data_IF_886623871400
#
_entry.id   IF_886623871400
#
_cell.length_a   1.000
_cell.length_b   1.000
_cell.length_c   1.000
_cell.angle_alpha   90.00
_cell.angle_beta   90.00
_cell.angle_gamma   90.00
#
_symmetry.space_group_name_H-M   'P 1'
#
loop_
_entity.id
_entity.type
_entity.pdbx_description
1 polymer ?
#
# COMPACT_ATOMS: atom_id res chain seq x y z
N UNK A 1 1.45 -14.14 -3.90
CA UNK A 1 1.35 -12.82 -3.78
C UNK A 1 1.00 -12.27 -4.81
N UNK A 2 0.80 -10.62 -5.29
CA UNK A 2 0.25 -9.56 -6.12
C UNK A 2 1.49 -9.10 -5.70
N UNK A 3 2.53 -7.88 -6.41
CA UNK A 3 3.36 -7.55 -6.46
C UNK A 3 3.19 -6.73 -7.65
N UNK A 4 2.56 -5.15 -7.49
CA UNK A 4 2.40 -4.01 -8.11
C UNK A 4 3.72 -3.00 -8.07
N UNK A 5 4.12 -2.22 -8.99
CA UNK A 5 5.08 -1.02 -9.22
C UNK A 5 4.28 0.07 -9.77
N UNK A 6 5.04 1.47 -9.51
CA UNK A 6 4.79 2.47 -10.12
C UNK A 6 5.27 3.54 -10.40
N UNK A 7 5.68 4.65 -10.89
CA UNK A 7 6.12 5.71 -10.57
C UNK A 7 5.53 6.63 -10.10
N UNK A 8 6.00 7.48 -9.10
CA UNK A 8 5.92 8.93 -7.97
C UNK A 8 6.07 10.22 -9.09
N UNK A 9 5.02 10.78 -8.89
CA UNK A 9 5.37 11.75 -9.96
C UNK A 9 6.33 12.64 -9.75
N UNK A 10 7.50 12.64 -8.95
CA UNK A 10 8.48 13.24 -8.69
C UNK A 10 10.10 12.26 -9.50
N UNK A 11 9.28 11.17 -10.03
CA UNK A 11 10.08 10.04 -10.55
C UNK A 11 10.34 9.02 -9.59
N UNK A 12 10.53 8.50 -8.89
CA UNK A 12 10.62 7.85 -7.53
C UNK A 12 9.74 6.60 -8.20
N UNK A 13 10.52 4.96 -7.79
CA UNK A 13 10.22 4.14 -7.72
C UNK A 13 9.29 3.34 -6.33
N UNK A 14 8.05 3.19 -6.84
CA UNK A 14 7.13 2.89 -5.32
C UNK A 14 6.66 1.53 -5.63
N UNK A 15 6.27 0.25 -4.57
CA UNK A 15 5.47 -0.52 -4.83
C UNK A 15 4.73 -1.09 -3.55
N UNK A 16 3.91 -1.99 -3.63
CA UNK A 16 2.95 -2.56 -2.46
C UNK A 16 2.49 -3.92 -3.26
N UNK A 17 2.74 -4.94 -2.14
CA UNK A 17 2.94 -6.54 -2.27
C UNK A 17 1.78 -6.57 -1.46
N UNK A 18 0.77 -7.20 -1.94
CA UNK A 18 -0.22 -7.95 -1.85
C UNK A 18 -0.38 -9.51 -1.40
N UNK A 19 -1.00 -9.24 -0.34
CA UNK A 19 -0.78 -10.98 0.32
C UNK A 19 -1.65 -11.63 0.78
N UNK A 20 -2.57 -12.44 1.40
CA UNK A 20 -3.45 -12.69 2.44
C UNK A 20 -3.48 -12.25 3.75
N UNK A 21 -4.51 -11.22 3.58
CA UNK A 21 -5.07 -10.69 5.04
C UNK A 21 -3.97 -9.39 5.42
N UNK A 22 -2.93 -9.56 4.62
CA UNK A 22 -1.91 -8.10 4.69
C UNK A 22 -1.46 -7.28 3.19
N UNK A 23 -1.24 -5.91 3.49
CA UNK A 23 -0.80 -5.24 2.50
C UNK A 23 1.07 -4.91 3.13
N UNK A 24 2.12 -5.59 2.55
CA UNK A 24 3.37 -4.16 2.85
C UNK A 24 3.63 -2.93 1.15
N UNK A 25 4.32 -2.08 2.09
CA UNK A 25 4.43 -1.50 0.73
C UNK A 25 5.76 -1.09 1.42
N UNK A 26 6.02 -0.05 -0.03
CA UNK A 26 7.52 1.17 0.35
C UNK A 26 6.68 2.41 1.38
N UNK A 27 7.64 2.91 2.05
CA UNK A 27 7.34 3.73 3.12
C UNK A 27 7.97 4.69 3.60
N UNK A 28 8.52 5.62 2.69
CA UNK A 28 9.75 6.51 2.51
C UNK A 28 9.26 7.89 3.80
N UNK A 29 8.38 7.50 4.57
CA UNK A 29 7.91 8.25 5.83
C UNK A 29 8.32 8.47 6.96
N UNK A 30 8.48 9.05 8.05
CA UNK A 30 9.42 8.73 9.81
C UNK A 30 8.15 8.65 10.56
N UNK A 31 6.56 9.05 10.47
CA UNK A 31 5.98 9.02 10.73
C UNK A 31 5.15 7.77 11.18
N UNK A 32 4.83 7.41 12.28
CA UNK A 32 3.89 6.13 12.31
C UNK A 32 2.81 6.15 11.29
N UNK A 33 2.90 5.01 10.17
CA UNK A 33 1.83 4.35 9.37
C UNK A 33 0.36 4.64 9.59
N UNK A 34 -0.14 4.41 10.75
CA UNK A 34 -1.51 4.63 10.72
C UNK A 34 -2.36 5.85 11.31
N UNK A 35 -1.21 6.57 11.86
CA UNK A 35 -1.28 8.10 11.93
C UNK A 35 -1.61 9.04 10.98
N UNK A 36 -0.27 8.39 10.01
CA UNK A 36 -0.25 8.72 8.62
C UNK A 36 -1.48 8.86 7.56
N UNK A 37 -2.30 7.48 7.76
CA UNK A 37 -3.08 7.00 7.12
C UNK A 37 -4.56 7.51 6.98
N UNK A 38 -4.78 8.01 8.95
CA UNK A 38 -5.75 8.92 9.01
C UNK A 38 -5.57 10.33 8.80
N UNK A 39 -4.72 11.17 9.00
CA UNK A 39 -4.51 12.41 8.48
C UNK A 39 -4.37 12.28 6.92
N UNK A 40 -4.39 11.28 6.07
CA UNK A 40 -4.49 12.13 4.96
C UNK A 40 -5.64 11.27 4.30
N UNK A 41 -6.53 11.16 5.20
CA UNK A 41 -8.06 11.23 5.38
C UNK A 41 -8.32 9.79 4.32
N UNK A 42 -7.28 8.31 4.26
CA UNK A 42 -7.32 7.40 3.63
C UNK A 42 -8.62 6.41 4.57
N UNK A 43 -9.25 6.29 4.16
CA UNK A 43 -10.48 5.26 4.04
C UNK A 43 -9.79 3.45 3.78
N UNK A 44 -9.76 3.54 5.06
CA UNK A 44 -8.93 1.94 5.05
C UNK A 44 -9.98 1.23 5.55
N UNK A 45 -9.73 -0.17 5.08
CA UNK A 45 -10.81 -1.26 6.03
C UNK A 45 -11.01 -0.88 7.73
N UNK A 46 -12.25 -1.71 8.09
CA UNK A 46 -12.18 -1.61 9.51
C UNK A 46 -11.71 -2.19 10.47
N UNK A 47 -11.08 -3.05 10.58
CA UNK A 47 -9.76 -3.87 11.17
C UNK A 47 -8.74 -3.76 10.69
N UNK A 48 -8.06 -2.83 10.44
CA UNK A 48 -7.18 -2.04 9.54
C UNK A 48 -6.40 -2.30 11.20
N UNK A 49 -5.14 -3.20 10.87
CA UNK A 49 -3.78 -2.95 12.27
C UNK A 49 -2.32 -2.82 11.86
N UNK A 50 -1.49 -1.96 12.58
CA UNK A 50 0.15 -2.33 11.74
C UNK A 50 0.56 -3.45 12.30
N UNK A 51 0.72 -4.41 11.87
CA UNK A 51 1.74 -5.47 11.98
C UNK A 51 3.52 -5.22 11.92
N UNK A 52 4.24 -4.15 11.03
CA UNK A 52 4.86 -4.24 11.07
C UNK A 52 5.69 -2.99 10.40
N UNK A 53 6.79 -2.20 10.96
CA UNK A 53 7.09 -1.03 10.65
C UNK A 53 8.46 -0.52 10.09
N UNK A 54 9.14 0.40 8.81
CA UNK A 54 10.96 0.67 9.22
C UNK A 54 10.57 1.95 8.75
N UNK A 55 10.75 3.26 9.43
CA UNK A 55 11.03 4.59 8.87
C UNK A 55 11.97 4.79 7.73
N UNK A 56 11.06 5.06 6.49
CA UNK A 56 12.03 5.16 5.29
C UNK A 56 12.21 3.86 4.30
N UNK A 57 12.12 2.96 4.76
CA UNK A 57 12.04 1.54 4.04
C UNK A 57 10.57 1.12 3.67
N UNK A 58 9.50 0.64 4.39
CA UNK A 58 8.30 -0.24 4.38
C UNK A 58 7.21 -0.26 5.81
N UNK A 59 6.35 -0.46 5.80
CA UNK A 59 5.14 -0.52 6.34
C UNK A 59 4.01 -1.67 5.72
N UNK A 60 3.98 -2.54 6.91
CA UNK A 60 3.13 -3.61 6.46
C UNK A 60 1.78 -4.07 7.63
N UNK A 61 0.53 -3.94 6.79
CA UNK A 61 -0.80 -3.41 7.31
C UNK A 61 -1.42 -4.74 7.36
N UNK A 62 -2.20 -5.48 8.40
CA UNK A 62 -2.71 -6.58 8.35
C UNK A 62 -4.51 -6.30 8.10
N UNK A 63 -5.59 -6.98 7.95
CA UNK A 63 -6.42 -6.31 8.02
C UNK A 63 -7.61 -7.82 8.09
N UNK A 64 -9.28 -8.00 8.61
CA UNK A 64 -9.98 -8.82 7.88
C UNK A 64 -10.17 -9.42 6.91
N UNK A 65 -11.33 -9.98 6.62
CA UNK A 65 -11.91 -10.59 5.63
C UNK A 65 -12.53 -8.90 4.82
N UNK A 66 -11.75 -9.00 4.01
CA UNK A 66 -12.19 -7.99 2.97
C UNK A 66 -12.55 -7.75 1.17
N UNK A 67 -13.57 -7.51 1.05
CA UNK A 67 -13.58 -7.92 -0.75
C UNK A 67 -12.86 -7.47 -1.53
N UNK A 68 -12.18 -8.22 -2.36
CA UNK A 68 -11.47 -7.83 -3.68
C UNK A 68 -11.71 -6.56 -4.23
N UNK A 69 -12.68 -5.81 -3.93
CA UNK A 69 -12.95 -4.25 -4.46
C UNK A 69 -12.73 -2.81 -3.53
N UNK A 70 -12.87 -3.77 -1.90
CA UNK A 70 -12.19 -2.88 -0.67
C UNK A 70 -10.89 -3.00 -1.04
N UNK A 71 -10.38 -4.32 -1.05
CA UNK A 71 -8.65 -4.50 -1.02
C UNK A 71 -8.26 -3.65 -2.49
N UNK A 72 -8.93 -3.55 -3.82
CA UNK A 72 -8.04 -2.91 -4.61
C UNK A 72 -8.47 -1.26 -4.37
N UNK A 73 -9.84 -0.78 -3.70
CA UNK A 73 -9.67 0.32 -3.95
C UNK A 73 -8.61 1.15 -2.31
N UNK A 74 -8.38 0.33 -1.57
CA UNK A 74 -7.30 0.76 -0.47
C UNK A 74 -6.29 0.56 -1.05
N UNK A 75 -5.86 -0.45 -1.63
CA UNK A 75 -4.38 -0.41 -2.61
C UNK A 75 -4.07 1.24 -3.45
N UNK A 76 -5.17 1.50 -4.38
CA UNK A 76 -5.70 2.60 -4.99
C UNK A 76 -5.03 3.67 -4.07
N UNK A 77 -5.95 4.00 -3.26
CA UNK A 77 -5.67 5.09 -2.12
C UNK A 77 -4.38 4.97 -1.60
N UNK A 78 -3.53 3.86 -1.24
CA UNK A 78 -1.98 4.16 -0.79
C UNK A 78 -1.03 4.42 -2.28
N UNK A 79 -1.62 4.22 -3.34
CA UNK A 79 -0.63 4.51 -4.27
C UNK A 79 -0.65 6.04 -4.60
N UNK A 80 -2.15 6.54 -4.61
CA UNK A 80 -1.83 8.24 -4.98
C UNK A 80 -1.65 9.17 -3.60
N UNK A 81 -2.76 9.22 -2.63
CA UNK A 81 -2.58 9.69 -1.47
C UNK A 81 -1.35 9.29 -0.19
N UNK A 82 -0.67 8.46 -0.27
CA UNK A 82 0.57 7.82 0.51
C UNK A 82 1.73 8.03 -0.68
N UNK A 83 2.09 7.54 -1.43
CA UNK A 83 3.22 7.15 -2.48
C UNK A 83 3.16 8.53 -3.27
N UNK A 84 2.13 9.09 -3.44
CA UNK A 84 2.43 10.54 -4.25
C UNK A 84 2.76 10.09 -5.94
N UNK A 85 1.86 8.70 -6.16
CA UNK A 85 1.16 8.40 -8.16
C UNK A 85 -0.22 9.73 -8.33
N UNK A 86 0.59 9.80 -9.70
CA UNK A 86 -0.66 10.80 -9.84
C UNK A 86 -2.17 9.70 -10.30
N UNK A 87 -2.83 10.60 -9.34
CA UNK A 87 -4.02 10.33 -9.32
C UNK A 87 -5.05 10.02 -10.87
N UNK A 88 -4.59 10.92 -12.02
CA UNK A 88 -4.77 10.52 -13.36
C UNK A 88 -4.26 9.78 -14.64
N UNK A 89 -2.89 9.24 -14.29
CA UNK A 89 -2.07 8.52 -15.17
C UNK A 89 -1.41 7.86 -14.98
N UNK A 90 -0.82 7.45 -13.12
CA UNK A 90 -0.14 6.28 -12.89
C UNK A 90 -0.20 5.01 -13.86
N UNK A 91 0.67 4.55 -13.98
CA UNK A 91 1.07 3.02 -14.52
C UNK A 91 1.32 1.63 -13.65
N UNK A 92 0.73 1.44 -13.49
CA UNK A 92 0.53 0.29 -12.76
C UNK A 92 1.02 -0.96 -13.42
N UNK A 93 2.66 -1.83 -13.02
CA UNK A 93 3.05 -2.93 -13.02
C UNK A 93 2.59 -3.99 -12.28
N UNK A 94 2.41 -5.13 -12.96
CA UNK A 94 1.89 -6.30 -11.75
C UNK A 94 2.21 -7.37 -12.03
N UNK A 95 2.50 -8.06 -11.09
CA UNK A 95 3.14 -9.50 -11.07
C UNK A 95 2.40 -10.33 -10.28
N UNK A 96 2.60 -11.52 -10.69
CA UNK A 96 2.15 -12.51 -9.51
C UNK A 96 2.90 -13.56 -8.97
N UNK A 97 3.49 -13.64 -8.07
CA UNK A 97 4.88 -14.34 -7.53
C UNK A 97 4.06 -15.70 -6.53
N UNK A 98 4.36 -16.63 -6.47
CA UNK A 98 3.83 -18.09 -5.74
C UNK A 98 5.03 -17.77 -4.79
N UNK A 99 4.86 -17.62 -3.73
CA UNK A 99 5.58 -17.98 -2.10
C UNK A 99 6.20 -19.20 -2.09
N UNK A 100 7.49 -19.92 -2.56
CA UNK A 100 7.66 -21.06 -2.48
C UNK A 100 7.77 -21.33 -0.84
N UNK A 101 6.63 -22.28 -1.03
CA UNK A 101 6.41 -23.63 0.13
C UNK A 101 8.06 -23.96 0.65
#
# INVERSE_FOLDING_TARGET
MLYSEAMTLSGSEVWIQVMPGTINMAYPFTEEPLELLHRQGIRSPSDIYLVEWAAGEYATFGFGDISPREHAFFVDQLFVKILGCDDASYQLKTSIEQLES
#
